data_IF_297240495452
#
_entry.id   IF_297240495452
#
_cell.length_a   1.000
_cell.length_b   1.000
_cell.length_c   1.000
_cell.angle_alpha   90.00
_cell.angle_beta   90.00
_cell.angle_gamma   90.00
#
_symmetry.space_group_name_H-M   'P 1'
#
loop_
_entity.id
_entity.type
_entity.pdbx_description
1 polymer ?
#
# COMPACT_ATOMS: atom_id res chain seq x y z
N UNK A 1 12.16 23.64 -0.86
CA UNK A 1 12.56 22.10 -0.23
C UNK A 1 12.69 21.41 -1.36
N UNK A 2 13.24 20.45 -1.48
CA UNK A 2 12.76 19.36 -2.25
C UNK A 2 12.66 18.29 -1.70
N UNK A 3 12.04 18.03 -0.94
CA UNK A 3 11.97 16.18 0.50
C UNK A 3 12.71 15.34 -1.04
N UNK A 4 13.64 14.94 -1.02
CA UNK A 4 14.15 13.89 -1.52
C UNK A 4 13.58 12.51 -0.99
N UNK A 5 12.48 12.09 -1.37
CA UNK A 5 11.61 11.21 -1.46
C UNK A 5 11.82 10.00 -2.11
N UNK A 6 12.33 8.75 -1.10
CA UNK A 6 12.44 7.35 -2.23
C UNK A 6 12.25 6.47 -1.68
N UNK A 7 12.49 5.02 -2.05
CA UNK A 7 12.09 3.59 -1.16
C UNK A 7 11.86 3.89 0.29
N UNK A 8 13.11 4.12 1.15
CA UNK A 8 12.73 4.44 1.99
C UNK A 8 12.17 5.23 2.95
N UNK A 9 11.36 6.11 2.53
CA UNK A 9 10.25 6.44 2.92
C UNK A 9 9.03 6.26 2.69
N UNK A 10 8.95 5.32 2.07
CA UNK A 10 7.56 4.54 1.84
C UNK A 10 7.34 3.45 2.51
N UNK A 11 6.46 3.26 3.20
CA UNK A 11 6.01 2.21 4.69
C UNK A 11 6.61 0.90 4.30
N UNK A 12 7.30 0.51 4.76
CA UNK A 12 7.69 -1.20 5.12
C UNK A 12 6.37 -1.93 4.36
N UNK A 13 6.54 -2.81 3.99
CA UNK A 13 6.11 -4.74 4.14
C UNK A 13 4.74 -4.23 5.29
N UNK A 14 5.79 -4.69 6.78
CA UNK A 14 5.25 -4.71 7.66
C UNK A 14 4.13 -4.41 8.42
N UNK A 15 4.35 -2.66 7.91
CA UNK A 15 3.60 -1.51 8.30
C UNK A 15 2.29 -1.16 7.51
N UNK A 16 2.23 -2.12 6.32
CA UNK A 16 1.54 -2.34 5.57
C UNK A 16 0.36 -3.21 5.43
N UNK A 17 0.53 -4.14 6.87
CA UNK A 17 -0.30 -5.10 6.64
C UNK A 17 -1.53 -5.18 7.54
N UNK A 18 -1.52 -4.28 8.81
CA UNK A 18 -2.69 -3.70 9.14
C UNK A 18 -4.06 -3.12 8.49
N UNK A 19 -2.98 -1.59 7.74
CA UNK A 19 -3.91 -1.20 6.80
C UNK A 19 -4.24 -1.54 5.88
N UNK A 20 -3.92 -3.42 4.99
CA UNK A 20 -4.56 -3.47 4.07
C UNK A 20 -5.99 -4.81 4.60
N UNK A 21 -5.37 -4.89 5.85
CA UNK A 21 -6.74 -5.50 6.39
C UNK A 21 -7.76 -5.02 6.77
N UNK A 22 -7.70 -3.77 7.16
CA UNK A 22 -8.19 -2.72 8.01
C UNK A 22 -9.19 -2.62 5.89
N UNK A 23 -9.01 -2.42 4.57
CA UNK A 23 -9.20 -2.00 3.46
C UNK A 23 -9.51 -2.90 3.23
N UNK A 24 -9.47 -4.16 3.38
CA UNK A 24 -10.03 -5.86 2.62
C UNK A 24 -11.69 -5.91 4.30
N UNK A 25 -11.91 -5.78 5.29
CA UNK A 25 -13.06 -5.34 5.59
C UNK A 25 -13.75 -4.65 5.15
N UNK A 26 -13.14 -3.00 5.56
CA UNK A 26 -13.99 -2.22 4.63
C UNK A 26 -14.84 -2.22 3.31
N UNK A 27 -13.43 -2.95 2.23
CA UNK A 27 -14.62 -2.26 1.03
C UNK A 27 -15.08 -3.96 0.73
N UNK A 28 -15.41 -4.98 1.33
CA UNK A 28 -16.31 -5.91 1.34
C UNK A 28 -15.40 -7.13 0.29
N UNK A 29 -15.35 -8.36 0.60
CA UNK A 29 -14.63 -9.39 -0.23
C UNK A 29 -14.37 -9.69 -1.79
N UNK A 30 -15.21 -8.61 -2.37
CA UNK A 30 -15.24 -8.38 -4.18
C UNK A 30 -14.18 -7.27 -4.69
N UNK A 31 -13.26 -6.62 -3.62
CA UNK A 31 -12.49 -5.49 -3.89
C UNK A 31 -11.67 -6.04 -4.93
N UNK A 32 -11.24 -5.36 -5.94
CA UNK A 32 -9.81 -5.14 -6.83
C UNK A 32 -8.56 -4.59 -6.11
N UNK A 33 -7.99 -4.91 -6.69
CA UNK A 33 -6.57 -4.54 -6.41
C UNK A 33 -6.02 -3.00 -6.10
N UNK A 34 -6.77 -2.45 -7.06
CA UNK A 34 -7.05 -0.55 -6.81
C UNK A 34 -7.62 0.07 -5.84
N UNK A 35 -8.61 -0.84 -5.79
CA UNK A 35 -9.86 -0.55 -4.75
C UNK A 35 -8.89 -0.12 -3.88
N UNK A 36 -8.18 -1.76 -3.17
CA UNK A 36 -7.46 -1.81 -1.91
C UNK A 36 -6.93 -1.18 -1.43
N UNK A 37 -5.74 -1.18 -2.71
CA UNK A 37 -4.63 0.37 -2.58
C UNK A 37 -4.82 1.81 -2.51
N UNK A 38 -5.86 2.04 -3.09
CA UNK A 38 -6.59 3.22 -2.71
C UNK A 38 -7.10 3.62 -1.60
N UNK A 39 -7.68 3.11 -1.09
CA UNK A 39 -8.58 2.66 0.35
C UNK A 39 -7.35 2.44 0.97
N UNK A 40 -6.31 1.92 1.01
CA UNK A 40 -4.62 2.49 2.39
C UNK A 40 -4.61 3.44 2.11
N UNK A 41 -4.48 3.88 0.84
CA UNK A 41 -3.28 5.11 0.75
C UNK A 41 -4.47 6.13 1.42
N UNK A 42 -5.90 5.99 1.55
CA UNK A 42 -6.42 7.26 1.69
C UNK A 42 -6.57 7.33 3.68
N UNK A 43 -6.49 5.68 4.32
CA UNK A 43 -6.67 5.28 5.67
C UNK A 43 -5.72 5.84 6.00
N UNK A 44 -3.86 5.63 5.65
CA UNK A 44 -3.28 6.02 5.69
C UNK A 44 -2.72 7.34 5.61
N UNK A 45 -3.94 8.50 5.19
CA UNK A 45 -3.24 9.70 4.57
C UNK A 45 -1.74 9.82 3.63
N UNK A 46 -1.23 8.98 2.95
CA UNK A 46 -0.39 8.90 2.36
C UNK A 46 -0.55 9.99 1.14
N UNK A 47 0.82 10.71 1.58
CA UNK A 47 0.95 11.81 0.18
C UNK A 47 1.61 11.33 -0.87
N UNK A 48 0.89 11.94 -2.82
CA UNK A 48 1.36 11.74 -4.03
C UNK A 48 2.93 11.50 -4.13
N UNK A 49 3.62 12.10 -3.31
CA UNK A 49 5.55 12.48 -3.07
C UNK A 49 5.84 10.45 -2.84
N UNK A 50 5.28 9.95 -1.71
CA UNK A 50 5.56 8.96 -1.16
C UNK A 50 4.48 7.66 -2.08
N UNK A 51 3.33 7.83 -2.22
CA UNK A 51 2.88 7.29 -3.09
C UNK A 51 3.42 6.82 -4.64
N UNK A 52 3.76 8.17 -5.58
CA UNK A 52 4.37 8.31 -6.84
C UNK A 52 5.83 7.80 -7.04
N UNK A 53 6.73 7.29 -5.80
CA UNK A 53 7.64 6.90 -5.53
C UNK A 53 8.14 5.70 -6.54
N UNK A 54 8.92 5.76 -7.81
CA UNK A 54 8.67 4.56 -8.42
C UNK A 54 9.71 3.51 -8.34
N UNK A 55 9.09 2.48 -8.92
CA UNK A 55 9.83 0.67 -8.76
C UNK A 55 9.63 -0.12 -9.88
N UNK A 56 10.64 -0.61 -10.17
CA UNK A 56 11.26 -1.46 -11.69
C UNK A 56 9.33 -1.41 -12.23
N UNK A 57 8.47 -1.82 -11.95
CA UNK A 57 6.92 -1.86 -12.74
C UNK A 57 5.76 -1.09 -11.57
N UNK A 58 5.71 0.25 -12.08
CA UNK A 58 4.84 0.78 -10.97
C UNK A 58 5.38 1.60 -9.59
N UNK A 59 4.76 1.85 -8.74
CA UNK A 59 5.09 1.93 -7.35
C UNK A 59 5.79 1.12 -6.44
N UNK A 60 7.24 1.48 -5.39
CA UNK A 60 7.05 0.88 -4.29
C UNK A 60 6.08 0.48 -3.12
N UNK A 61 5.09 1.60 -3.08
CA UNK A 61 3.95 1.30 -2.17
C UNK A 61 2.78 0.26 -3.21
N UNK A 62 2.91 0.27 -4.32
CA UNK A 62 1.73 -0.95 -4.83
C UNK A 62 2.63 -2.09 -4.74
N UNK A 63 4.37 -2.32 -4.90
CA UNK A 63 4.88 -3.88 -4.63
C UNK A 63 4.70 -4.07 -3.38
N UNK A 64 4.95 -3.51 -2.66
CA UNK A 64 4.51 -3.34 -0.91
C UNK A 64 3.49 -3.86 -0.83
N UNK A 65 2.23 -3.65 -0.99
CA UNK A 65 0.88 -3.35 -0.80
C UNK A 65 0.61 -5.36 -1.75
N UNK A 66 0.72 -5.25 -2.81
CA UNK A 66 1.36 -6.46 -3.48
C UNK A 66 1.52 -8.01 -2.21
N UNK A 67 2.58 -7.81 -2.00
CA UNK A 67 3.19 -8.21 -1.02
C UNK A 67 2.33 -8.77 0.21
N UNK A 68 2.02 -7.75 0.99
CA UNK A 68 1.41 -7.78 2.11
C UNK A 68 -0.36 -8.05 2.37
N UNK A 69 -0.93 -8.09 0.72
CA UNK A 69 -2.19 -8.81 0.11
C UNK A 69 -1.94 -10.16 0.16
N UNK A 70 -0.49 -10.52 -0.62
CA UNK A 70 -0.34 -12.16 -0.91
C UNK A 70 -0.35 -13.10 0.56
N UNK A 71 0.67 -12.30 1.69
CA UNK A 71 0.43 -12.50 2.86
C UNK A 71 -0.77 -13.14 3.57
N UNK A 72 -1.92 -12.13 3.57
CA UNK A 72 -3.41 -12.05 4.67
C UNK A 72 -4.10 -12.75 3.65
N UNK A 73 -4.12 -13.27 2.06
CA UNK A 73 -4.66 -14.20 1.44
C UNK A 73 -3.90 -15.58 1.99
N UNK A 74 -2.56 -15.91 2.83
CA UNK A 74 -2.14 -17.02 2.61
C UNK A 74 -2.57 -17.17 4.62
N UNK A 75 -2.54 -16.50 5.23
CA UNK A 75 -2.44 -16.01 6.98
C UNK A 75 -3.33 -14.90 7.81
N UNK A 76 -3.55 -14.44 7.41
CA UNK A 76 -5.05 -13.12 7.65
C UNK A 76 -6.32 -13.97 7.57
#
# INVERSE_FOLDING_TARGET
MTDNVNADSVPKYSDLLNPTLAALHALGGSASTREIVNQVIEDMGLSTAIVQVPYKQGTSLEYRLGWARSYLKKYG
#
